data_IF_042703310273
#
_entry.id   IF_042703310273
#
_cell.length_a   1.000
_cell.length_b   1.000
_cell.length_c   1.000
_cell.angle_alpha   90.00
_cell.angle_beta   90.00
_cell.angle_gamma   90.00
#
_symmetry.space_group_name_H-M   'P 1'
#
loop_
_entity.id
_entity.type
_entity.pdbx_description
1 polymer ?
#
# COMPACT_ATOMS: atom_id res chain seq x y z
N UNK A 1 -16.49 70.00 -6.42
CA UNK A 1 -18.32 69.56 -6.08
C UNK A 1 -18.80 68.75 -4.90
N UNK A 2 -19.44 69.07 -3.77
CA UNK A 2 -19.44 68.38 -2.80
C UNK A 2 -20.52 67.43 -2.85
N UNK A 3 -20.16 66.61 -1.91
CA UNK A 3 -21.64 65.80 -0.85
C UNK A 3 -21.03 64.90 -0.21
N UNK A 4 -20.85 65.39 1.22
CA UNK A 4 -21.46 64.49 2.53
C UNK A 4 -22.66 64.07 2.59
N UNK A 5 -22.82 62.89 3.53
CA UNK A 5 -23.58 62.31 4.12
C UNK A 5 -23.20 61.33 4.87
N UNK A 6 -23.09 61.50 6.41
CA UNK A 6 -24.09 61.54 7.40
C UNK A 6 -23.94 59.94 8.04
N UNK A 7 -23.44 59.80 9.47
CA UNK A 7 -23.37 58.93 10.56
C UNK A 7 -24.49 58.67 10.57
N UNK A 8 -25.45 57.10 10.92
CA UNK A 8 -26.21 56.92 11.55
C UNK A 8 -26.13 55.85 12.73
N UNK A 9 -26.11 56.11 13.96
CA UNK A 9 -26.02 55.24 15.23
C UNK A 9 -27.08 55.07 15.63
N UNK A 10 -27.56 53.96 15.85
CA UNK A 10 -28.53 52.89 16.67
C UNK A 10 -28.06 51.83 17.61
N UNK A 11 -28.20 52.15 18.46
CA UNK A 11 -28.76 51.72 20.00
C UNK A 11 -28.71 50.35 20.10
N UNK A 12 -27.75 49.45 21.31
CA UNK A 12 -28.19 48.40 21.65
C UNK A 12 -29.38 48.32 22.49
N UNK A 13 -29.71 47.24 22.16
CA UNK A 13 -30.60 45.94 23.14
C UNK A 13 -30.08 45.04 23.50
N UNK A 14 -30.11 45.07 25.06
CA UNK A 14 -29.09 44.10 25.87
C UNK A 14 -31.14 42.93 25.62
N UNK A 15 -30.33 41.72 25.42
CA UNK A 15 -31.63 40.64 25.34
C UNK A 15 -31.17 39.47 25.93
N UNK A 16 -31.16 39.45 27.14
CA UNK A 16 -30.52 38.09 28.49
C UNK A 16 -31.43 37.19 27.66
N UNK A 17 -31.32 36.03 27.37
CA UNK A 17 -31.72 34.50 26.54
C UNK A 17 -30.95 33.62 27.95
N UNK A 18 -31.49 32.91 28.27
CA UNK A 18 -31.71 32.03 29.50
C UNK A 18 -30.88 30.93 28.70
N UNK A 19 -30.27 29.94 29.21
CA UNK A 19 -29.51 28.84 28.92
C UNK A 19 -30.27 28.22 29.69
N UNK A 20 -31.04 27.35 28.96
CA UNK A 20 -31.91 26.11 28.96
C UNK A 20 -30.92 25.34 28.69
N UNK A 21 -30.14 24.57 29.52
CA UNK A 21 -29.64 23.24 29.24
C UNK A 21 -30.26 21.93 29.37
N UNK A 22 -29.95 21.39 27.71
CA UNK A 22 -30.44 20.56 27.31
C UNK A 22 -29.14 19.83 27.28
N UNK A 23 -28.84 18.88 28.36
CA UNK A 23 -28.03 17.87 28.81
C UNK A 23 -28.74 16.59 27.63
N UNK A 24 -28.73 16.70 25.91
CA UNK A 24 -28.82 15.40 25.62
C UNK A 24 -28.04 14.76 25.94
N UNK A 25 -27.99 13.77 26.28
CA UNK A 25 -27.65 12.11 26.60
C UNK A 25 -27.27 11.74 25.05
N UNK A 26 -26.16 12.28 24.00
CA UNK A 26 -26.50 11.67 22.34
C UNK A 26 -25.51 10.17 23.16
N UNK A 27 -26.18 9.43 23.44
CA UNK A 27 -25.34 7.59 23.30
C UNK A 27 -25.55 7.91 22.10
N UNK A 28 -24.37 8.73 20.79
CA UNK A 28 -24.50 8.36 20.00
C UNK A 28 -22.85 6.99 20.28
N UNK A 29 -23.39 6.01 19.49
CA UNK A 29 -22.73 4.86 19.35
C UNK A 29 -21.92 5.01 18.65
N UNK A 30 -20.25 5.61 19.25
CA UNK A 30 -19.19 5.80 18.96
C UNK A 30 -18.23 4.23 18.63
N UNK A 31 -19.10 3.57 17.86
CA UNK A 31 -18.14 2.76 17.12
C UNK A 31 -17.16 2.51 16.84
N UNK A 32 -15.89 1.70 17.41
CA UNK A 32 -14.60 1.95 17.65
C UNK A 32 -13.93 2.39 15.90
N UNK A 33 -13.20 3.01 15.80
CA UNK A 33 -12.69 3.60 14.44
C UNK A 33 -11.66 3.35 14.32
N UNK A 34 -10.79 2.27 13.54
CA UNK A 34 -9.73 1.58 13.24
C UNK A 34 -9.11 2.66 11.98
N UNK A 35 -8.06 3.07 11.85
CA UNK A 35 -7.52 3.74 10.79
C UNK A 35 -6.01 3.11 10.27
N UNK A 36 -6.35 2.57 9.25
CA UNK A 36 -5.24 1.91 8.48
C UNK A 36 -4.85 2.47 7.51
N UNK A 37 -3.17 2.47 7.78
CA UNK A 37 -2.34 3.48 6.47
C UNK A 37 -1.71 2.11 6.00
N UNK A 38 -1.91 1.97 4.40
CA UNK A 38 -1.55 1.09 3.69
C UNK A 38 -0.86 1.19 2.17
N UNK A 39 -0.56 0.31 1.80
CA UNK A 39 0.64 0.78 0.47
C UNK A 39 -0.48 0.47 -0.67
N UNK A 40 -0.88 0.85 -1.77
CA UNK A 40 -1.59 1.15 -3.05
C UNK A 40 -2.46 -0.18 -3.30
N UNK A 41 -1.32 -1.37 -3.65
CA UNK A 41 -2.14 -2.36 -3.97
C UNK A 41 -2.90 -3.20 -3.10
N UNK A 42 -2.77 -2.77 -1.99
CA UNK A 42 -3.51 -3.58 -0.95
C UNK A 42 -4.93 -3.34 -0.65
N UNK A 43 -5.18 -1.89 -1.24
CA UNK A 43 -7.06 -1.39 -0.78
C UNK A 43 -7.71 -2.11 -1.18
N UNK A 44 -7.55 -3.03 -2.19
CA UNK A 44 -8.54 -3.79 -2.90
C UNK A 44 -8.42 -5.29 -2.23
N UNK A 45 -7.33 -5.79 -1.71
CA UNK A 45 -6.98 -6.80 -0.96
C UNK A 45 -8.22 -6.93 0.60
N UNK A 46 -7.89 -5.67 1.14
CA UNK A 46 -8.43 -5.57 2.32
C UNK A 46 -10.09 -4.91 2.36
N UNK A 47 -10.73 -4.63 1.35
CA UNK A 47 -11.74 -4.61 1.40
C UNK A 47 -12.27 -6.17 1.92
N UNK A 48 -12.29 -6.99 1.82
CA UNK A 48 -12.62 -8.51 1.69
C UNK A 48 -12.58 -8.70 3.20
N UNK A 49 -11.20 -8.48 3.78
CA UNK A 49 -10.57 -8.92 4.76
C UNK A 49 -11.45 -7.98 6.04
N UNK A 50 -11.19 -6.70 5.78
CA UNK A 50 -12.49 -5.64 6.62
C UNK A 50 -13.51 -6.28 6.56
N UNK A 51 -14.24 -7.08 5.33
CA UNK A 51 -15.65 -7.23 5.32
C UNK A 51 -15.50 -8.31 6.42
N UNK A 52 -15.07 -9.28 6.36
CA UNK A 52 -14.76 -10.61 7.07
C UNK A 52 -14.32 -10.36 8.52
N UNK A 53 -13.28 -9.53 9.09
CA UNK A 53 -13.56 -9.11 10.15
C UNK A 53 -14.72 -8.42 11.05
N UNK A 54 -15.23 -7.60 10.17
CA UNK A 54 -16.30 -6.90 11.02
C UNK A 54 -18.00 -7.49 11.05
N UNK A 55 -17.57 -9.32 10.31
CA UNK A 55 -18.76 -10.06 10.53
C UNK A 55 -18.23 -11.31 11.73
N UNK A 56 -16.88 -10.66 12.55
CA UNK A 56 -16.56 -11.72 13.17
C UNK A 56 -17.13 -10.69 14.79
N UNK A 57 -17.26 -11.60 15.96
CA UNK A 57 -17.32 -10.92 17.89
C UNK A 57 -16.59 -9.63 17.78
N UNK A 58 -15.04 -9.70 17.11
CA UNK A 58 -14.16 -8.80 17.58
C UNK A 58 -14.68 -7.66 16.96
N UNK A 59 -14.64 -7.73 15.10
CA UNK A 59 -14.92 -6.71 14.41
C UNK A 59 -16.57 -5.89 14.67
N UNK A 60 -17.53 -6.56 15.24
CA UNK A 60 -18.85 -5.85 15.28
C UNK A 60 -19.18 -4.56 15.89
N UNK A 61 -19.68 -4.15 15.44
CA UNK A 61 -19.37 -2.16 15.49
C UNK A 61 -18.27 -1.58 14.93
N UNK A 62 -17.52 -2.23 14.66
CA UNK A 62 -16.11 -1.08 14.27
C UNK A 62 -16.02 -0.78 13.07
N UNK A 63 -15.54 0.13 13.07
CA UNK A 63 -15.26 1.04 11.65
C UNK A 63 -13.68 1.15 11.65
N UNK A 64 -13.49 0.58 9.66
CA UNK A 64 -12.03 0.42 9.89
C UNK A 64 -12.46 1.53 8.28
N UNK A 65 -11.25 3.14 8.51
CA UNK A 65 -10.79 3.50 7.85
C UNK A 65 -9.59 3.52 6.88
N UNK A 66 -9.32 2.70 5.42
CA UNK A 66 -8.37 3.07 4.73
C UNK A 66 -8.20 4.15 4.49
N UNK A 67 -6.42 4.82 4.41
CA UNK A 67 -5.57 5.42 3.20
C UNK A 67 -4.46 4.47 2.30
N UNK A 68 -4.72 5.08 1.30
CA UNK A 68 -3.52 3.86 0.26
C UNK A 68 -3.25 4.95 -0.55
N UNK A 69 -1.67 4.25 -0.42
CA UNK A 69 -0.99 5.11 -1.21
C UNK A 69 0.28 4.62 -1.93
N UNK A 70 1.32 5.17 -2.65
CA UNK A 70 2.97 5.33 -2.60
C UNK A 70 3.15 4.71 -0.66
N UNK A 71 4.17 3.68 -0.92
CA UNK A 71 4.08 3.07 1.27
C UNK A 71 4.84 4.49 1.72
N UNK A 72 5.93 5.12 0.34
CA UNK A 72 6.84 6.01 1.62
C UNK A 72 6.33 7.14 1.52
N UNK A 73 5.26 7.56 0.95
CA UNK A 73 4.56 8.66 1.07
C UNK A 73 3.55 8.63 2.15
N UNK A 74 2.88 7.17 2.24
CA UNK A 74 1.81 6.87 3.53
C UNK A 74 2.76 6.94 4.91
N UNK A 75 4.37 6.41 4.91
CA UNK A 75 5.01 6.42 6.06
C UNK A 75 5.04 8.10 6.10
N UNK A 76 4.96 8.83 5.41
CA UNK A 76 5.83 10.40 5.56
C UNK A 76 4.70 11.22 6.05
N UNK A 77 3.28 10.78 5.62
CA UNK A 77 2.37 11.17 5.85
C UNK A 77 1.71 10.96 7.25
N UNK A 78 1.85 9.99 8.30
CA UNK A 78 2.15 9.30 9.23
C UNK A 78 2.66 10.00 10.03
N UNK A 79 4.51 10.14 9.68
CA UNK A 79 5.48 11.28 10.52
C UNK A 79 4.64 12.81 10.62
N UNK A 80 4.07 13.04 9.61
CA UNK A 80 3.66 14.16 9.51
C UNK A 80 1.95 14.55 10.36
N UNK A 81 1.62 13.51 11.13
CA UNK A 81 0.54 13.73 11.98
C UNK A 81 -0.61 13.01 11.17
N UNK A 82 -0.98 12.38 10.16
CA UNK A 82 -1.68 11.63 9.56
C UNK A 82 -2.35 10.34 10.52
N UNK A 83 -3.63 10.38 11.42
CA UNK A 83 -4.11 9.56 12.47
C UNK A 83 -3.85 8.09 11.45
N UNK A 84 -3.30 7.33 11.97
CA UNK A 84 -3.20 5.62 12.09
C UNK A 84 -2.90 4.68 12.79
N UNK A 85 -3.83 3.60 13.56
CA UNK A 85 -4.15 2.89 14.36
C UNK A 85 -2.96 1.79 13.78
N UNK A 86 -2.89 1.41 12.82
CA UNK A 86 -2.38 0.46 11.69
C UNK A 86 -1.45 0.63 11.12
N UNK A 87 -0.53 0.62 10.61
CA UNK A 87 0.16 0.90 8.96
C UNK A 87 0.80 -0.56 8.52
N UNK A 88 0.51 -0.71 7.22
CA UNK A 88 0.71 -1.89 6.04
C UNK A 88 1.34 -1.34 4.92
N UNK A 89 2.71 -1.41 5.16
CA UNK A 89 3.65 -0.67 4.18
C UNK A 89 3.99 -1.88 3.40
N UNK A 90 4.75 -1.55 1.99
CA UNK A 90 5.41 -2.46 1.23
C UNK A 90 6.84 -2.79 2.04
N UNK A 91 7.31 -2.35 2.78
CA UNK A 91 8.72 -2.65 3.01
C UNK A 91 8.94 -2.39 4.55
N UNK A 92 10.16 -2.61 4.95
CA UNK A 92 10.43 -2.67 6.56
C UNK A 92 10.91 -1.37 6.81
N UNK A 93 11.74 -0.64 5.65
CA UNK A 93 12.97 0.87 5.41
C UNK A 93 11.43 1.74 6.22
N UNK A 94 10.08 1.57 5.72
CA UNK A 94 9.04 2.71 5.84
C UNK A 94 8.70 2.60 7.14
N UNK A 95 8.15 1.66 7.81
CA UNK A 95 8.02 1.55 9.29
C UNK A 95 9.02 2.19 9.92
N UNK A 96 10.67 1.10 9.38
CA UNK A 96 11.40 1.69 10.26
C UNK A 96 11.57 3.64 10.59
N UNK A 97 11.30 4.13 9.67
CA UNK A 97 10.83 5.77 9.91
C UNK A 97 9.64 6.07 11.05
N UNK A 98 8.84 5.29 11.61
CA UNK A 98 7.79 5.07 12.28
C UNK A 98 8.27 5.21 13.69
N UNK A 99 9.48 4.14 13.68
CA UNK A 99 10.19 3.49 14.91
C UNK A 99 11.01 4.84 15.28
N UNK A 100 11.70 5.26 14.46
CA UNK A 100 12.44 6.32 14.22
C UNK A 100 11.76 7.09 14.92
N UNK A 101 10.77 8.13 14.97
CA UNK A 101 10.10 8.88 15.40
C UNK A 101 9.08 8.77 16.32
N UNK A 102 9.68 7.60 16.98
CA UNK A 102 8.40 6.72 17.99
C UNK A 102 7.18 6.63 18.04
N UNK A 103 6.96 6.40 16.69
CA UNK A 103 5.37 6.33 16.47
C UNK A 103 4.88 5.00 16.73
N UNK A 104 5.84 4.04 16.43
CA UNK A 104 6.11 2.50 16.53
C UNK A 104 6.79 1.77 17.39
N UNK A 105 6.42 0.88 18.00
CA UNK A 105 7.56 0.49 19.32
C UNK A 105 8.42 -0.50 18.65
N UNK A 106 9.99 -0.41 19.41
CA UNK A 106 10.89 -0.83 18.68
C UNK A 106 11.24 -2.65 18.42
N UNK A 107 10.11 -3.05 18.96
CA UNK A 107 9.70 -4.57 19.42
C UNK A 107 8.51 -4.93 18.09
N UNK A 108 8.12 -3.99 17.11
CA UNK A 108 7.38 -4.25 16.72
C UNK A 108 7.40 -5.73 16.07
N UNK A 109 8.47 -6.49 15.62
CA UNK A 109 8.33 -7.45 14.39
C UNK A 109 8.88 -8.14 15.18
N UNK A 110 8.63 -8.52 16.77
CA UNK A 110 9.00 -9.61 18.08
C UNK A 110 8.00 -10.35 17.94
N UNK A 111 7.49 -11.07 17.06
CA UNK A 111 6.67 -11.89 16.60
C UNK A 111 7.04 -13.06 15.38
N UNK A 112 5.88 -14.41 15.85
CA UNK A 112 6.43 -15.25 15.16
C UNK A 112 6.21 -15.03 13.52
N UNK A 113 5.90 -13.80 13.11
CA UNK A 113 5.97 -13.49 11.71
C UNK A 113 6.91 -12.66 11.37
N UNK A 114 7.71 -11.94 12.14
CA UNK A 114 8.40 -10.79 12.23
C UNK A 114 8.08 -9.53 11.71
N UNK A 115 7.09 -9.36 11.57
CA UNK A 115 6.19 -7.92 11.31
C UNK A 115 5.91 -8.17 10.42
N UNK A 116 5.33 -9.34 9.51
CA UNK A 116 4.47 -9.38 8.23
C UNK A 116 3.44 -10.01 8.03
N UNK A 117 2.51 -8.88 7.10
CA UNK A 117 1.44 -9.20 7.19
C UNK A 117 0.98 -9.86 5.69
N UNK A 118 1.77 -9.79 5.03
CA UNK A 118 1.29 -10.39 3.52
C UNK A 118 2.45 -10.70 2.62
N UNK A 119 2.17 -11.58 1.67
CA UNK A 119 3.55 -11.47 1.01
C UNK A 119 3.38 -12.16 -0.52
N UNK A 120 4.15 -11.52 -1.20
CA UNK A 120 4.11 -11.55 -2.77
C UNK A 120 5.40 -12.08 -3.60
N UNK A 121 5.42 -11.39 -4.62
CA UNK A 121 6.69 -11.49 -5.21
C UNK A 121 6.94 -10.61 -6.80
N UNK A 122 7.67 -10.55 -7.06
CA UNK A 122 7.75 -9.91 -7.99
C UNK A 122 8.03 -10.55 -9.53
N UNK A 123 6.88 -9.85 -10.26
CA UNK A 123 6.82 -10.49 -11.73
C UNK A 123 6.90 -9.30 -12.98
N UNK A 124 7.03 -10.00 -14.21
CA UNK A 124 6.91 -9.32 -15.42
C UNK A 124 5.22 -9.56 -16.10
N UNK A 125 4.73 -7.66 -15.92
CA UNK A 125 2.81 -8.23 -16.48
C UNK A 125 3.65 -7.49 -18.17
N UNK A 126 2.73 -8.16 -19.04
CA UNK A 126 3.18 -8.00 -20.76
C UNK A 126 1.78 -8.12 -21.14
N UNK A 127 1.72 -7.52 -22.15
CA UNK A 127 0.30 -7.27 -23.07
C UNK A 127 0.21 -8.65 -23.43
N UNK A 128 -1.24 -9.04 -23.41
CA UNK A 128 -1.77 -10.21 -24.09
C UNK A 128 -0.97 -11.26 -25.58
N UNK A 129 -0.42 -12.06 -24.90
CA UNK A 129 0.48 -12.87 -25.67
C UNK A 129 1.68 -12.44 -25.84
N UNK A 130 2.13 -11.44 -24.81
CA UNK A 130 3.72 -11.37 -25.04
C UNK A 130 4.26 -11.41 -26.01
N UNK A 131 3.63 -10.20 -26.88
CA UNK A 131 4.17 -9.74 -27.96
C UNK A 131 5.63 -9.35 -28.35
N UNK A 132 6.67 -9.29 -27.42
CA UNK A 132 7.65 -8.93 -27.17
C UNK A 132 8.59 -10.33 -27.00
N UNK A 133 8.50 -11.31 -26.52
CA UNK A 133 8.40 -12.64 -25.60
C UNK A 133 9.74 -12.19 -24.43
N UNK A 134 9.13 -11.63 -23.58
CA UNK A 134 9.89 -10.89 -22.48
C UNK A 134 9.43 -11.77 -21.76
N UNK A 135 10.81 -12.93 -21.13
CA UNK A 135 10.60 -13.90 -20.19
C UNK A 135 11.64 -13.45 -18.91
N UNK A 136 12.48 -12.85 -19.12
CA UNK A 136 13.75 -12.87 -18.25
C UNK A 136 14.39 -11.60 -18.18
N UNK A 137 15.07 -11.37 -17.15
CA UNK A 137 15.50 -9.97 -16.88
C UNK A 137 16.41 -9.45 -17.99
N UNK A 138 17.13 -10.38 -18.53
CA UNK A 138 17.68 -10.15 -20.14
C UNK A 138 16.62 -9.51 -20.65
N UNK A 139 15.64 -9.97 -21.01
CA UNK A 139 14.61 -9.10 -22.05
C UNK A 139 14.35 -7.74 -22.07
N UNK A 140 14.39 -7.33 -20.51
CA UNK A 140 14.36 -6.22 -19.88
C UNK A 140 15.39 -4.85 -20.50
N UNK A 141 16.43 -5.16 -20.85
CA UNK A 141 17.78 -4.45 -21.57
C UNK A 141 18.01 -4.20 -22.51
N UNK A 142 17.26 -5.16 -23.08
CA UNK A 142 17.27 -5.30 -24.96
C UNK A 142 16.38 -3.85 -25.61
N UNK A 143 17.13 -3.38 -26.68
CA UNK A 143 16.87 -2.05 -27.40
C UNK A 143 14.96 -2.03 -27.80
N UNK A 144 14.84 -1.10 -27.37
CA UNK A 144 13.37 -0.81 -27.70
C UNK A 144 12.04 -1.50 -26.69
N UNK A 145 13.07 -2.29 -25.48
CA UNK A 145 12.03 -2.25 -24.99
C UNK A 145 11.49 -1.42 -24.01
N UNK A 146 10.04 -0.96 -23.38
CA UNK A 146 9.54 -0.06 -22.54
C UNK A 146 9.07 -0.62 -21.48
N UNK A 147 10.13 -0.23 -20.42
CA UNK A 147 9.55 -0.98 -19.22
C UNK A 147 8.87 0.39 -18.16
N UNK A 148 7.74 0.05 -17.89
CA UNK A 148 6.94 0.42 -16.47
C UNK A 148 7.41 0.17 -15.20
N UNK A 149 7.75 0.80 -14.16
CA UNK A 149 7.90 0.68 -12.87
C UNK A 149 7.71 1.84 -11.88
N UNK A 150 7.13 2.01 -10.39
CA UNK A 150 6.56 3.00 -10.07
C UNK A 150 7.57 3.81 -9.79
N UNK A 151 7.89 5.22 -9.02
CA UNK A 151 8.72 5.91 -9.00
C UNK A 151 9.66 5.47 -7.29
N UNK A 152 10.96 4.87 -7.01
CA UNK A 152 11.60 4.70 -6.00
C UNK A 152 11.24 5.75 -4.94
N UNK A 153 11.68 6.60 -5.38
CA UNK A 153 11.38 7.98 -4.72
C UNK A 153 10.06 7.87 -3.49
N UNK A 154 8.83 7.52 -4.08
CA UNK A 154 7.58 7.33 -3.32
C UNK A 154 7.39 6.02 -3.14
N UNK A 155 7.52 5.07 -4.03
CA UNK A 155 6.77 3.65 -3.79
C UNK A 155 8.04 2.89 -3.11
N UNK A 156 7.57 1.77 -2.09
CA UNK A 156 7.86 0.42 -1.50
C UNK A 156 7.91 -0.30 -2.96
N UNK A 157 6.87 -0.58 -3.78
CA UNK A 157 7.09 -1.56 -4.63
C UNK A 157 8.42 -1.06 -5.69
N UNK A 158 8.32 0.07 -6.47
CA UNK A 158 9.81 0.56 -7.17
C UNK A 158 10.87 -0.37 -6.33
N UNK A 159 11.12 0.27 -5.13
CA UNK A 159 12.41 -0.60 -4.52
C UNK A 159 12.56 -2.40 -4.54
N UNK A 160 11.20 -2.73 -4.33
CA UNK A 160 11.39 -3.87 -4.30
C UNK A 160 11.71 -4.51 -6.08
N UNK A 161 11.05 -4.16 -6.72
CA UNK A 161 11.70 -4.14 -8.48
C UNK A 161 12.82 -3.73 -8.24
N UNK A 162 13.35 -3.09 -8.12
CA UNK A 162 15.19 -2.50 -8.44
C UNK A 162 16.27 -3.91 -7.76
N UNK A 163 15.56 -4.06 -6.29
CA UNK A 163 16.17 -5.24 -5.86
C UNK A 163 16.14 -6.34 -6.22
N UNK A 164 14.87 -6.68 -7.26
CA UNK A 164 14.83 -8.37 -7.97
C UNK A 164 15.93 -7.85 -8.91
N UNK A 165 15.72 -6.64 -9.83
CA UNK A 165 16.56 -6.29 -11.09
C UNK A 165 17.98 -6.70 -10.69
N UNK A 166 18.34 -5.56 -9.91
CA UNK A 166 19.62 -6.27 -9.43
C UNK A 166 20.00 -7.75 -8.66
N UNK A 167 19.42 -7.90 -7.72
CA UNK A 167 19.61 -9.39 -6.95
C UNK A 167 19.80 -10.52 -8.24
N UNK A 168 19.25 -10.18 -9.00
CA UNK A 168 19.07 -11.18 -10.69
C UNK A 168 20.45 -11.79 -10.80
N UNK A 169 20.87 -10.28 -11.59
CA UNK A 169 22.76 -10.47 -11.39
C UNK A 169 23.32 -10.75 -11.00
N UNK A 170 23.09 -10.58 -9.27
CA UNK A 170 23.72 -11.74 -8.45
C UNK A 170 23.60 -13.21 -8.21
N UNK A 171 22.57 -13.52 -8.46
CA UNK A 171 21.98 -15.13 -8.14
C UNK A 171 22.61 -15.56 -9.41
N UNK A 172 22.65 -15.01 -10.54
CA UNK A 172 22.99 -15.27 -11.82
C UNK A 172 25.28 -15.43 -11.58
N UNK A 173 25.49 -15.15 -10.88
CA UNK A 173 27.08 -14.87 -10.41
C UNK A 173 27.68 -13.77 -11.14
N UNK A 174 26.78 -12.75 -11.39
CA UNK A 174 27.72 -11.31 -11.57
C UNK A 174 28.00 -11.08 -10.24
N UNK A 175 28.55 -9.79 -10.36
CA UNK A 175 29.07 -9.09 -9.29
C UNK A 175 28.29 -7.58 -9.34
N UNK A 176 28.80 -6.50 -8.00
CA UNK A 176 28.13 -5.56 -7.98
C UNK A 176 28.60 -4.50 -9.25
N UNK A 177 29.34 -4.77 -10.21
CA UNK A 177 29.73 -3.65 -11.45
C UNK A 177 28.94 -3.98 -12.24
N UNK A 178 28.95 -5.80 -12.70
CA UNK A 178 27.94 -5.79 -13.34
C UNK A 178 26.68 -6.07 -13.14
N UNK A 179 25.70 -5.87 -11.79
CA UNK A 179 24.85 -5.59 -11.41
C UNK A 179 24.44 -4.17 -11.73
N UNK A 180 25.41 -3.15 -11.41
CA UNK A 180 25.07 -1.28 -11.48
C UNK A 180 25.05 -1.18 -13.42
N UNK A 181 25.83 -1.79 -13.89
CA UNK A 181 25.71 -1.85 -15.66
C UNK A 181 24.64 -2.33 -16.02
N UNK A 182 23.85 -3.53 -15.36
CA UNK A 182 22.85 -4.04 -15.78
C UNK A 182 21.55 -2.89 -15.47
N UNK A 183 21.89 -2.26 -14.32
CA UNK A 183 20.71 -1.24 -14.02
C UNK A 183 20.72 0.40 -14.84
N UNK A 184 21.74 0.28 -15.04
CA UNK A 184 22.29 1.60 -16.03
C UNK A 184 21.22 1.04 -17.62
N UNK A 185 21.65 0.16 -18.13
CA UNK A 185 20.46 -0.46 -19.18
C UNK A 185 18.91 -0.67 -18.84
N UNK A 186 18.71 -1.30 -17.64
CA UNK A 186 17.50 -0.82 -17.44
C UNK A 186 16.77 0.20 -17.43
N UNK A 187 17.04 1.09 -16.16
CA UNK A 187 16.98 2.71 -16.49
C UNK A 187 16.94 3.49 -18.08
N UNK A 188 17.70 2.90 -18.80
CA UNK A 188 17.71 3.44 -19.98
C UNK A 188 15.96 3.17 -21.10
N UNK A 189 15.53 1.70 -20.78
CA UNK A 189 14.45 1.72 -21.02
C UNK A 189 13.15 1.51 -20.52
N UNK A 190 13.35 2.51 -19.33
CA UNK A 190 12.31 2.87 -18.20
C UNK A 190 11.41 3.74 -19.12
N UNK A 191 9.93 3.86 -19.45
CA UNK A 191 9.40 4.27 -20.17
C UNK A 191 8.43 5.32 -19.34
N UNK A 192 8.10 4.96 -18.08
CA UNK A 192 7.46 5.62 -17.05
C UNK A 192 7.54 5.62 -15.91
N UNK A 193 7.53 6.35 -14.80
CA UNK A 193 7.75 6.03 -13.26
C UNK A 193 6.50 6.89 -12.79
N UNK A 194 5.58 6.20 -12.38
CA UNK A 194 4.01 6.65 -12.17
C UNK A 194 4.55 6.43 -10.23
N UNK A 195 3.61 7.00 -9.67
CA UNK A 195 4.03 7.18 -7.84
C UNK A 195 3.90 6.21 -7.53
N UNK A 196 3.19 5.21 -7.81
CA UNK A 196 2.31 4.06 -6.88
C UNK A 196 2.30 2.40 -7.52
N UNK A 197 2.58 1.22 -6.98
CA UNK A 197 2.10 0.24 -7.76
C UNK A 197 0.66 0.55 -8.49
N UNK A 198 -0.12 0.80 -8.19
CA UNK A 198 -1.25 0.73 -9.01
C UNK A 198 -1.86 2.12 -9.56
N UNK A 199 -0.58 2.99 -9.42
CA UNK A 199 -0.57 3.65 -10.85
C UNK A 199 0.36 3.27 -11.76
N UNK A 200 0.98 2.29 -11.69
CA UNK A 200 1.87 1.89 -12.49
C UNK A 200 1.01 0.96 -13.81
N UNK A 201 0.49 -0.11 -12.42
CA UNK A 201 -0.29 -1.29 -13.44
C UNK A 201 -2.02 -0.23 -14.08
N UNK A 202 -2.12 1.35 -13.64
CA UNK A 202 -3.14 1.97 -14.54
C UNK A 202 -2.08 2.67 -15.58
N UNK A 203 -1.38 2.81 -15.57
CA UNK A 203 -0.36 3.41 -16.84
C UNK A 203 -0.05 2.32 -18.06
N UNK A 204 0.10 1.20 -17.43
CA UNK A 204 0.36 0.04 -18.50
C UNK A 204 -0.79 -0.70 -19.23
N UNK A 205 -1.82 -0.87 -18.04
CA UNK A 205 -3.34 -1.01 -18.88
C UNK A 205 -3.83 -0.22 -19.72
N UNK A 206 -3.43 1.34 -19.61
CA UNK A 206 -3.82 2.34 -20.35
C UNK A 206 -2.91 2.05 -22.10
N UNK A 207 -1.86 1.62 -22.16
CA UNK A 207 -1.35 1.08 -23.22
C UNK A 207 0.28 1.83 -22.78
N UNK A 208 0.81 2.32 -22.09
CA UNK A 208 2.42 2.66 -21.85
C UNK A 208 2.94 1.87 -21.45
N UNK A 209 4.11 1.41 -22.05
CA UNK A 209 5.11 0.66 -22.30
C UNK A 209 5.25 -0.64 -22.86
N UNK A 210 6.00 -1.77 -22.51
CA UNK A 210 5.92 -2.76 -22.87
C UNK A 210 5.47 -4.32 -22.20
N UNK A 211 6.48 -3.89 -20.97
CA UNK A 211 6.56 -4.56 -19.65
C UNK A 211 6.02 -3.27 -18.34
N UNK A 212 5.23 -4.21 -17.62
CA UNK A 212 5.29 -3.57 -16.21
C UNK A 212 5.79 -4.29 -15.00
N UNK A 213 6.88 -3.98 -14.55
CA UNK A 213 7.52 -4.74 -13.28
C UNK A 213 6.24 -4.50 -12.24
N UNK A 214 5.35 -5.55 -11.37
CA UNK A 214 4.96 -5.62 -10.67
C UNK A 214 5.04 -6.60 -9.07
N UNK A 215 4.29 -6.41 -8.63
CA UNK A 215 3.68 -7.88 -7.47
C UNK A 215 2.73 -8.83 -8.41
N UNK A 216 2.82 -10.00 -7.86
CA UNK A 216 2.10 -11.46 -8.85
C UNK A 216 0.82 -11.08 -8.12
N UNK A 217 0.13 -10.95 -6.45
CA UNK A 217 -1.07 -10.24 -6.34
C UNK A 217 -1.45 -9.30 -6.88
N UNK A 218 -0.77 -8.06 -7.52
CA UNK A 218 -1.62 -6.92 -8.06
C UNK A 218 -1.61 -7.62 -9.73
N UNK A 219 -1.02 -8.59 -10.14
CA UNK A 219 -1.15 -8.68 -11.67
C UNK A 219 -2.49 -9.83 -11.68
N UNK A 220 -2.52 -10.97 -10.37
CA UNK A 220 -3.90 -11.45 -10.36
C UNK A 220 -4.88 -10.83 -10.29
N UNK A 221 -5.02 -9.57 -8.84
CA UNK A 221 -6.15 -9.05 -8.93
C UNK A 221 -6.68 -8.26 -10.23
N UNK A 222 -5.70 -7.61 -10.82
CA UNK A 222 -6.27 -7.14 -12.15
C UNK A 222 -7.03 -7.76 -13.16
N UNK A 223 -6.30 -8.59 -13.07
CA UNK A 223 -6.80 -9.82 -14.26
C UNK A 223 -8.34 -10.19 -13.35
N UNK A 224 -8.54 -10.61 -12.48
CA UNK A 224 -9.91 -10.95 -11.65
C UNK A 224 -10.84 -9.90 -11.93
N UNK A 225 -10.22 -8.50 -11.80
CA UNK A 225 -10.89 -7.12 -12.31
C UNK A 225 -11.02 -7.08 -13.84
N UNK A 226 -10.86 -7.80 -14.78
CA UNK A 226 -11.08 -8.07 -16.12
C UNK A 226 -10.23 -6.95 -16.66
N UNK A 227 -9.45 -7.57 -16.28
CA UNK A 227 -7.46 -6.15 -17.49
C UNK A 227 -7.13 -7.53 -17.90
N UNK A 228 -7.25 -7.09 -19.69
CA UNK A 228 -6.81 -8.20 -20.32
C UNK A 228 -4.96 -8.18 -20.94
N UNK A 229 -3.90 -8.71 -20.04
CA UNK A 229 -2.65 -8.79 -19.84
C UNK A 229 -2.19 -10.82 -19.44
N UNK A 230 -1.06 -10.78 -19.79
CA UNK A 230 -0.78 -11.70 -19.24
C UNK A 230 0.95 -11.40 -18.02
N UNK A 231 1.01 -12.54 -17.67
CA UNK A 231 2.43 -11.71 -16.34
C UNK A 231 3.04 -13.04 -16.74
N UNK A 232 4.42 -12.73 -16.36
CA UNK A 232 5.62 -13.49 -16.55
C UNK A 232 6.10 -13.92 -14.90
N UNK A 233 6.36 -14.57 -14.25
CA UNK A 233 7.10 -15.20 -13.09
C UNK A 233 8.86 -15.47 -13.35
N UNK A 234 9.80 -14.28 -13.58
CA UNK A 234 10.63 -15.16 -13.77
C UNK A 234 11.63 -16.84 -12.78
N UNK A 235 12.73 -16.93 -14.16
CA UNK A 235 13.34 -18.10 -12.87
C UNK A 235 13.71 -17.16 -11.45
N UNK A 236 14.36 -16.15 -11.45
CA UNK A 236 14.83 -15.75 -10.45
C UNK A 236 14.33 -14.49 -10.44
N UNK A 237 13.06 -14.88 -8.89
CA UNK A 237 12.69 -13.40 -8.32
C UNK A 237 13.13 -13.26 -6.98
N UNK A 238 12.54 -11.84 -6.97
CA UNK A 238 12.57 -11.67 -5.36
C UNK A 238 11.28 -11.74 -4.45
N UNK A 239 11.27 -12.52 -3.46
CA UNK A 239 9.95 -12.74 -2.03
C UNK A 239 9.91 -11.01 -1.67
N UNK A 240 8.64 -10.78 -1.88
CA UNK A 240 8.27 -9.65 -1.30
C UNK A 240 7.75 -9.33 -0.13
N UNK A 241 8.40 -9.09 1.31
CA UNK A 241 7.79 -9.28 2.54
C UNK A 241 7.25 -7.91 2.86
N UNK A 242 5.59 -7.63 3.13
CA UNK A 242 4.96 -6.59 3.19
C UNK A 242 4.61 -6.50 4.92
N UNK A 243 5.76 -5.64 5.48
CA UNK A 243 5.28 -5.60 7.17
C UNK A 243 4.43 -4.86 7.13
N UNK A 244 3.64 -5.40 8.63
CA UNK A 244 2.68 -4.08 9.37
C UNK A 244 2.62 -4.08 11.00
N UNK A 245 2.35 -3.26 11.17
CA UNK A 245 3.06 -2.84 12.87
C UNK A 245 1.59 -1.21 13.04
N UNK A 246 1.04 -1.91 14.75
CA UNK A 246 0.33 -0.81 15.24
C UNK A 246 1.42 0.31 15.75
N UNK A 247 0.39 1.92 15.81
CA UNK A 247 1.37 2.76 16.12
C UNK A 247 0.79 2.78 17.72
N UNK A 248 1.88 3.37 18.43
CA UNK A 248 2.05 3.04 20.20
C UNK A 248 0.52 3.34 20.62
N UNK A 249 -0.37 4.52 20.31
CA UNK A 249 -1.57 5.03 20.68
C UNK A 249 -2.51 4.44 19.77
N UNK A 250 -2.64 3.29 19.26
CA UNK A 250 -3.42 2.37 18.75
C UNK A 250 -4.69 1.50 19.67
N UNK A 251 -5.52 1.58 19.16
CA UNK A 251 -6.35 0.67 20.38
C UNK A 251 -6.63 -0.92 20.14
N UNK A 252 -7.01 -1.42 21.05
CA UNK A 252 -7.12 -3.26 21.54
C UNK A 252 -7.81 -3.06 19.91
N UNK A 253 -8.83 -3.11 19.62
CA UNK A 253 -9.80 -3.45 18.81
C UNK A 253 -8.74 -3.11 16.88
N UNK A 254 -7.76 -2.57 16.99
CA UNK A 254 -6.38 -2.58 15.88
C UNK A 254 -5.58 -3.88 16.21
N UNK A 255 -4.96 -4.20 16.92
CA UNK A 255 -5.07 -5.79 17.30
C UNK A 255 -5.56 -6.71 17.09
N UNK A 256 -7.03 -6.48 17.49
CA UNK A 256 -8.41 -7.22 16.98
C UNK A 256 -8.07 -7.75 15.59
N UNK A 257 -7.93 -6.74 14.79
CA UNK A 257 -7.88 -6.70 13.22
C UNK A 257 -6.44 -7.02 12.46
N UNK A 258 -5.25 -6.75 13.27
CA UNK A 258 -4.16 -7.21 12.81
C UNK A 258 -3.87 -8.57 13.23
N UNK A 259 -4.73 -9.03 14.26
CA UNK A 259 -4.50 -10.48 14.88
C UNK A 259 -5.14 -11.55 13.79
N UNK A 260 -6.20 -11.16 13.02
CA UNK A 260 -7.14 -11.72 12.31
C UNK A 260 -6.84 -11.31 10.56
N UNK A 261 -5.88 -10.41 10.27
CA UNK A 261 -5.31 -10.28 9.03
C UNK A 261 -4.33 -11.32 9.12
N UNK A 262 -3.54 -11.78 10.20
CA UNK A 262 -2.75 -12.89 10.30
C UNK A 262 -3.36 -14.57 10.54
N UNK A 263 -4.62 -14.41 10.70
CA UNK A 263 -5.22 -15.76 10.97
C UNK A 263 -5.34 -16.42 9.51
N UNK A 264 -5.44 -17.86 9.82
CA UNK A 264 -5.85 -18.84 8.69
C UNK A 264 -7.12 -18.02 7.47
N UNK A 265 -7.82 -17.55 8.50
CA UNK A 265 -8.93 -17.22 7.65
C UNK A 265 -8.55 -15.83 6.79
N UNK A 266 -8.14 -14.95 7.32
CA UNK A 266 -7.35 -13.65 7.24
C UNK A 266 -6.37 -13.67 5.75
N UNK A 267 -5.46 -14.90 5.84
CA UNK A 267 -4.06 -15.23 5.26
C UNK A 267 -5.27 -15.72 3.94
N UNK A 268 -5.85 -16.53 4.44
CA UNK A 268 -7.02 -17.27 2.68
C UNK A 268 -7.75 -16.16 2.04
N UNK A 269 -7.95 -14.97 2.51
CA UNK A 269 -8.50 -14.06 2.18
C UNK A 269 -8.09 -13.18 0.93
N UNK A 270 -6.84 -13.06 1.94
CA UNK A 270 -5.27 -12.39 0.99
C UNK A 270 -4.76 -12.89 -0.21
N UNK A 271 -4.64 -14.61 0.32
CA UNK A 271 -4.19 -15.45 -0.90
C UNK A 271 -5.41 -15.60 -2.10
N UNK A 272 -6.72 -15.53 -1.93
CA UNK A 272 -7.64 -15.51 -2.98
C UNK A 272 -7.20 -14.27 -3.84
N UNK A 273 -7.28 -12.86 -3.17
CA UNK A 273 -6.50 -12.08 -4.15
C UNK A 273 -5.21 -12.20 -4.74
N UNK A 274 -4.58 -12.89 -4.72
CA UNK A 274 -3.52 -13.53 -5.37
C UNK A 274 -2.20 -13.51 -4.51
N UNK A 275 -2.14 -12.80 -3.07
CA UNK A 275 -0.98 -12.82 -2.25
C UNK A 275 -0.69 -14.21 -1.60
N UNK A 276 0.44 -14.48 -1.41
CA UNK A 276 1.39 -15.63 -0.78
C UNK A 276 0.88 -15.58 0.50
N UNK A 277 0.65 -16.85 0.96
CA UNK A 277 -0.27 -17.03 2.43
C UNK A 277 1.01 -17.28 3.47
N UNK A 278 1.01 -16.62 4.63
CA UNK A 278 2.12 -17.15 5.69
C UNK A 278 1.73 -17.57 6.21
N UNK A 279 0.84 -18.90 6.40
CA UNK A 279 0.29 -20.00 7.14
C UNK A 279 -0.11 -21.09 6.17
N UNK A 280 -0.49 -22.21 6.66
CA UNK A 280 -1.15 -23.27 5.22
C UNK A 280 -2.36 -22.62 5.91
N UNK A 281 -3.56 -22.38 4.25
CA UNK A 281 -4.71 -22.05 4.15
C UNK A 281 -5.69 -23.19 3.52
N UNK A 282 -4.87 -24.37 2.93
CA UNK A 282 -5.46 -25.22 2.44
C UNK A 282 -5.58 -25.18 0.78
N UNK A 283 -6.87 -25.64 0.30
CA UNK A 283 -7.21 -25.41 -1.10
C UNK A 283 -7.47 -24.36 -1.36
N UNK A 284 -7.47 -23.38 -2.14
CA UNK A 284 -7.87 -21.99 -2.73
C UNK A 284 -8.96 -22.35 -4.23
#
# INVERSE_FOLDING_TARGET
>A
MNRTFKVAAAVSVAGVLALAGCSGDSSGDSGDTINVVGYSVLEQANEGVIKAFNDTDAGDGVTIKGSYGASGDQSRAVVAGQDADEVHLSLEPDVTRLVDEGIVAKDWKDNDTNGICTQSVVVFVVPKGNPKGIESWDDLVQPGVGIVTPNPASSGSAKWNLLAAYGSVIADGGDDAAAQDYMTKLFDNVAALPDSGRDATTAFTSGTGDVLLSYENEAILARQSGQDFDYVVPDTTLRIDNPCALTEDASDKAQDFMDFQKSEDGQKLYAETGYRPLVDVGDL
#
